data_IF_454087793265
#
_entry.id   IF_454087793265
#
_cell.length_a   1.000
_cell.length_b   1.000
_cell.length_c   1.000
_cell.angle_alpha   90.00
_cell.angle_beta   90.00
_cell.angle_gamma   90.00
#
_symmetry.space_group_name_H-M   'P 1'
#
loop_
_entity.id
_entity.type
_entity.pdbx_description
1 polymer ?
#
# COMPACT_ATOMS: atom_id res chain seq x y z
N UNK A 1 10.32 22.90 14.44
CA UNK A 1 11.31 21.80 13.90
C UNK A 1 10.46 21.18 13.29
N UNK A 2 10.23 21.22 11.87
CA UNK A 2 9.79 20.39 11.14
C UNK A 2 10.53 18.82 11.08
N UNK A 3 10.05 17.52 11.61
CA UNK A 3 10.34 16.59 11.80
C UNK A 3 10.36 15.58 10.36
N UNK A 4 11.57 16.37 9.13
CA UNK A 4 11.73 15.26 8.16
C UNK A 4 11.53 13.97 8.48
N UNK A 5 10.47 13.22 8.53
CA UNK A 5 10.62 12.21 9.09
C UNK A 5 10.87 11.44 7.60
N UNK A 6 12.16 11.07 7.41
CA UNK A 6 11.88 9.78 6.53
C UNK A 6 11.17 8.80 6.66
N UNK A 7 10.42 8.89 5.57
CA UNK A 7 9.56 7.46 4.98
C UNK A 7 9.87 6.58 4.91
N UNK A 8 11.35 6.62 4.78
CA UNK A 8 12.07 4.94 3.95
C UNK A 8 12.51 3.98 5.13
N UNK A 9 11.95 4.26 6.33
CA UNK A 9 12.39 3.16 7.58
C UNK A 9 10.36 3.00 7.74
N UNK A 10 9.50 3.40 7.28
CA UNK A 10 8.19 3.29 7.70
C UNK A 10 7.85 2.15 6.79
N UNK A 11 7.15 1.37 7.56
CA UNK A 11 6.58 -0.29 7.35
C UNK A 11 5.26 -0.39 6.09
N UNK A 12 5.31 -0.88 5.22
CA UNK A 12 3.90 -0.82 4.30
C UNK A 12 3.78 -3.00 4.19
N UNK A 13 2.03 -3.15 4.91
CA UNK A 13 1.14 -4.02 4.78
C UNK A 13 1.52 -4.13 3.06
N UNK A 14 1.68 -5.07 2.74
CA UNK A 14 1.40 -5.69 1.88
C UNK A 14 0.63 -6.86 1.17
N UNK A 15 -0.88 -6.60 0.69
CA UNK A 15 -1.52 -8.08 0.96
C UNK A 15 -1.73 -8.75 -0.32
N UNK A 16 -1.60 -10.25 -0.72
CA UNK A 16 -1.48 -11.05 -1.06
C UNK A 16 -3.29 -11.27 -2.01
N UNK A 17 -3.28 -10.98 -3.25
CA UNK A 17 -4.73 -10.97 -3.79
C UNK A 17 -4.98 -12.64 -3.86
N UNK A 18 -4.19 -13.34 -3.72
CA UNK A 18 -4.63 -14.60 -4.04
C UNK A 18 -4.63 -15.46 -3.01
N UNK A 19 -3.64 -15.55 -2.06
CA UNK A 19 -3.84 -16.06 -0.98
C UNK A 19 -4.24 -15.06 0.09
N UNK A 20 -4.42 -13.77 0.12
CA UNK A 20 -4.69 -12.88 1.31
C UNK A 20 -3.75 -13.20 2.23
N UNK A 21 -2.47 -13.64 2.38
CA UNK A 21 -0.88 -13.43 2.99
C UNK A 21 -0.32 -12.19 2.82
N UNK A 22 -0.31 -11.74 4.13
CA UNK A 22 0.33 -10.13 4.44
C UNK A 22 1.56 -10.31 4.53
N UNK A 23 2.80 -9.34 3.70
CA UNK A 23 4.01 -9.24 4.22
C UNK A 23 4.50 -7.89 4.15
N UNK A 24 5.26 -7.21 4.90
CA UNK A 24 5.37 -5.84 5.26
C UNK A 24 6.98 -5.74 4.75
N UNK A 25 7.30 -4.29 4.28
CA UNK A 25 7.99 -4.12 3.55
C UNK A 25 8.58 -2.51 3.91
N UNK A 26 9.27 -2.19 3.99
CA UNK A 26 9.85 -0.45 3.86
C UNK A 26 9.44 0.20 2.55
N UNK A 27 9.32 1.31 3.01
CA UNK A 27 8.94 2.14 1.56
C UNK A 27 10.20 2.23 1.21
N UNK A 28 11.27 2.34 1.69
CA UNK A 28 12.44 2.49 1.00
C UNK A 28 12.38 1.38 -0.23
N UNK A 29 12.08 0.03 0.48
CA UNK A 29 12.24 -1.03 -0.59
C UNK A 29 11.73 -1.02 -1.42
N UNK A 30 10.10 -0.53 -1.47
CA UNK A 30 9.23 -0.51 -2.26
C UNK A 30 9.62 0.87 -3.42
N UNK A 31 10.47 1.74 -3.30
CA UNK A 31 10.85 2.57 -4.14
C UNK A 31 11.59 2.01 -5.05
N UNK A 32 12.81 1.16 -4.73
CA UNK A 32 13.68 0.58 -5.42
C UNK A 32 12.92 -0.79 -6.29
N UNK A 33 11.95 -1.60 -5.28
CA UNK A 33 11.61 -2.77 -5.84
C UNK A 33 9.94 -2.56 -6.10
N UNK A 34 9.86 -2.70 -7.35
CA UNK A 34 8.16 -2.76 -7.96
C UNK A 34 7.31 -4.45 -7.81
N UNK A 35 8.19 -5.42 -7.23
CA UNK A 35 7.47 -6.88 -7.49
C UNK A 35 7.95 -7.15 -6.27
N UNK A 36 7.23 -8.18 -5.42
CA UNK A 36 7.56 -8.79 -4.20
C UNK A 36 7.17 -10.26 -4.65
N UNK A 37 7.69 -10.99 -4.12
CA UNK A 37 7.01 -12.44 -4.58
C UNK A 37 6.32 -12.56 -2.85
N UNK A 38 5.27 -13.40 -3.51
CA UNK A 38 4.08 -14.00 -2.06
C UNK A 38 5.00 -14.92 -1.23
N UNK A 39 5.10 -14.99 0.18
CA UNK A 39 5.40 -15.61 0.84
C UNK A 39 4.73 -17.20 0.89
N UNK A 40 3.25 -17.01 0.97
CA UNK A 40 2.32 -17.61 1.20
C UNK A 40 1.59 -18.46 -0.03
N UNK A 41 2.18 -18.26 -1.05
CA UNK A 41 1.69 -18.71 -2.73
C UNK A 41 2.77 -18.76 -4.00
N UNK A 42 3.56 -17.46 -3.89
CA UNK A 42 4.52 -17.64 -4.73
C UNK A 42 4.07 -17.04 -6.26
N UNK A 43 2.88 -16.20 -5.74
CA UNK A 43 2.41 -15.06 -6.51
C UNK A 43 3.60 -13.87 -6.72
N UNK A 44 3.56 -13.88 -7.97
CA UNK A 44 4.75 -11.90 -8.07
C UNK A 44 3.51 -11.20 -7.72
N UNK A 45 3.94 -10.24 -6.74
CA UNK A 45 2.41 -9.02 -6.73
C UNK A 45 3.36 -7.97 -7.14
N UNK A 46 2.90 -6.81 -7.92
CA UNK A 46 3.19 -5.73 -8.96
C UNK A 46 2.66 -4.85 -7.84
N UNK A 47 3.86 -4.12 -6.68
CA UNK A 47 3.13 -3.16 -6.37
C UNK A 47 4.10 -1.63 -6.47
N UNK A 48 2.84 -1.32 -7.76
CA UNK A 48 3.10 -0.27 -8.11
C UNK A 48 3.15 0.79 -7.09
N UNK A 49 3.92 1.65 -7.10
CA UNK A 49 4.05 3.44 -5.95
C UNK A 49 2.85 3.96 -6.86
N UNK A 50 2.79 4.37 -8.16
CA UNK A 50 1.36 5.21 -8.93
C UNK A 50 0.27 4.93 -8.47
N UNK A 51 -0.36 3.59 -7.52
CA UNK A 51 -1.64 3.95 -7.32
C UNK A 51 -1.93 4.21 -5.63
N UNK A 52 -1.32 4.50 -4.85
CA UNK A 52 -1.11 5.06 -3.67
C UNK A 52 -1.82 6.27 -3.99
N UNK A 53 -2.10 7.35 -5.06
CA UNK A 53 -2.68 8.64 -5.14
C UNK A 53 -4.33 8.55 -4.96
N UNK A 54 -4.52 7.12 -5.32
CA UNK A 54 -6.32 7.36 -5.63
C UNK A 54 -6.85 7.11 -4.61
N UNK A 55 -6.48 6.81 -3.39
CA UNK A 55 -6.87 6.05 -2.24
C UNK A 55 -7.60 7.21 -0.95
N UNK A 56 -6.84 8.24 -1.35
CA UNK A 56 -6.37 9.59 -0.22
C UNK A 56 -7.75 10.42 -1.19
N UNK A 57 -7.94 10.22 -2.27
CA UNK A 57 -9.41 10.83 -2.97
C UNK A 57 -10.90 10.42 -2.62
N UNK A 58 -10.96 9.66 -2.16
CA UNK A 58 -12.13 8.76 -2.42
C UNK A 58 -13.22 8.74 -1.49
N UNK A 59 -12.74 9.86 0.17
CA UNK A 59 -13.79 9.49 1.10
C UNK A 59 -15.04 10.86 1.02
N UNK A 60 -15.70 10.41 -0.29
CA UNK A 60 -17.05 11.09 -0.75
C UNK A 60 -18.27 10.94 0.32
N UNK A 61 -18.54 11.74 1.14
CA UNK A 61 -19.90 12.20 1.05
C UNK A 61 -20.74 10.85 1.96
N UNK A 62 -21.49 10.94 2.66
CA UNK A 62 -22.62 10.41 3.29
C UNK A 62 -23.72 10.80 2.37
N UNK A 63 -24.44 9.08 2.23
CA UNK A 63 -25.78 9.56 2.26
C UNK A 63 -26.29 9.55 3.06
N UNK A 64 -27.63 10.63 3.32
CA UNK A 64 -28.53 11.14 4.18
C UNK A 64 -29.91 11.24 3.44
N UNK A 65 -30.88 10.60 2.61
CA UNK A 65 -32.10 10.66 2.23
C UNK A 65 -32.81 11.65 3.33
N UNK A 66 -34.07 13.17 2.90
CA UNK A 66 -34.47 12.79 1.85
C UNK A 66 -35.58 12.73 2.62
N UNK A 67 -36.56 13.84 3.62
CA UNK A 67 -38.04 13.87 3.66
C UNK A 67 -38.19 15.37 3.55
#
# INVERSE_FOLDING_TARGET
METDRSLEDDEISVVCADCAYETRKSVGWLRVHTQVECLGCGAIIDVESRNFRKIAAGGGRTSESGD
#
